data_IF_061394868565
#
_entry.id   IF_061394868565
#
_cell.length_a   1.000
_cell.length_b   1.000
_cell.length_c   1.000
_cell.angle_alpha   90.00
_cell.angle_beta   90.00
_cell.angle_gamma   90.00
#
_symmetry.space_group_name_H-M   'P 1'
#
loop_
_entity.id
_entity.type
_entity.pdbx_description
1 polymer ?
#
# COMPACT_ATOMS: atom_id res chain seq x y z
N UNK A 1 -53.31 22.12 15.75
CA UNK A 1 -52.04 21.80 16.21
C UNK A 1 -51.35 21.39 14.73
N UNK A 2 -50.30 21.67 14.51
CA UNK A 2 -49.22 21.03 13.61
C UNK A 2 -47.59 21.41 13.72
N UNK A 3 -47.31 20.10 14.21
CA UNK A 3 -45.90 20.32 14.56
C UNK A 3 -44.97 18.71 13.99
N UNK A 4 -44.17 18.29 13.64
CA UNK A 4 -42.75 18.21 13.06
C UNK A 4 -42.39 17.26 12.15
N UNK A 5 -41.39 18.69 11.46
CA UNK A 5 -40.44 18.06 10.41
C UNK A 5 -39.55 17.55 10.78
N UNK A 6 -39.43 16.48 10.84
CA UNK A 6 -38.25 15.64 11.22
C UNK A 6 -36.90 15.57 9.68
N UNK A 7 -36.30 16.89 10.27
CA UNK A 7 -34.95 16.89 9.72
C UNK A 7 -34.36 16.09 9.12
N UNK A 8 -34.63 15.33 8.21
CA UNK A 8 -33.25 13.89 7.86
C UNK A 8 -31.84 14.83 8.01
N UNK A 9 -30.96 14.45 8.71
CA UNK A 9 -30.06 14.45 8.60
C UNK A 9 -28.92 14.36 7.41
N UNK A 10 -28.65 14.80 6.60
CA UNK A 10 -28.00 14.32 5.35
C UNK A 10 -26.47 14.30 6.15
N UNK A 11 -27.04 13.12 6.27
CA UNK A 11 -25.53 11.84 6.03
C UNK A 11 -24.11 12.73 5.28
N UNK A 12 -23.38 13.19 5.99
CA UNK A 12 -22.32 14.09 5.59
C UNK A 12 -21.81 13.08 3.96
N UNK A 13 -21.99 13.58 2.84
CA UNK A 13 -21.52 12.93 1.73
C UNK A 13 -20.06 12.36 2.10
N UNK A 14 -20.34 11.06 1.88
CA UNK A 14 -19.27 10.21 1.70
C UNK A 14 -18.40 10.47 0.52
N UNK A 15 -17.39 11.29 0.36
CA UNK A 15 -16.62 11.28 -0.92
C UNK A 15 -16.62 10.23 -1.61
N UNK A 16 -16.52 10.17 -3.01
CA UNK A 16 -16.20 8.68 -3.26
C UNK A 16 -15.23 8.53 -2.96
N UNK A 17 -14.76 7.52 -2.24
CA UNK A 17 -13.67 6.95 -2.06
C UNK A 17 -13.18 6.40 -2.71
N UNK A 18 -11.54 7.14 -2.67
CA UNK A 18 -11.13 6.96 -4.47
C UNK A 18 -10.78 5.37 -4.55
N UNK A 19 -11.46 4.87 -5.55
CA UNK A 19 -11.88 3.48 -5.88
C UNK A 19 -10.41 2.63 -5.65
N UNK A 20 -10.74 1.68 -4.21
CA UNK A 20 -9.85 1.58 -3.76
C UNK A 20 -9.44 0.36 -4.42
N UNK A 21 -8.43 0.28 -5.40
CA UNK A 21 -7.89 -0.93 -6.34
C UNK A 21 -8.18 -2.06 -5.42
N UNK A 22 -8.45 -3.25 -5.73
CA UNK A 22 -8.17 -3.98 -4.72
C UNK A 22 -6.65 -4.61 -4.38
N UNK A 23 -6.26 -4.83 -6.29
CA UNK A 23 -5.05 -5.08 -6.29
C UNK A 23 -3.62 -4.40 -5.57
N UNK A 24 -4.41 -3.25 -5.34
CA UNK A 24 -3.50 -2.63 -5.05
C UNK A 24 -2.96 -2.25 -3.65
N UNK A 25 -4.63 -2.10 -2.84
CA UNK A 25 -4.50 -2.63 -1.26
C UNK A 25 -3.98 -3.80 -0.97
N UNK A 26 -4.02 -4.84 -1.76
CA UNK A 26 -2.93 -6.12 -1.54
C UNK A 26 -1.24 -5.74 -1.22
N UNK A 27 -1.25 -4.78 -2.63
CA UNK A 27 0.34 -4.79 -2.51
C UNK A 27 1.16 -3.67 -1.25
N UNK A 28 0.00 -2.55 -0.97
CA UNK A 28 -0.39 -1.95 0.17
C UNK A 28 0.18 -2.92 1.76
N UNK A 29 -0.68 -3.84 1.82
CA UNK A 29 -0.42 -4.88 2.90
C UNK A 29 0.91 -5.46 3.02
N UNK A 30 0.63 -6.25 1.76
CA UNK A 30 2.32 -6.74 1.38
C UNK A 30 4.07 -6.17 2.16
N UNK A 31 3.76 -4.55 1.94
CA UNK A 31 4.34 -3.58 2.24
C UNK A 31 4.13 -2.69 3.84
N UNK A 32 3.30 -3.26 4.61
CA UNK A 32 2.75 -2.93 5.82
C UNK A 32 2.82 -1.75 6.13
N UNK A 33 1.90 -1.27 4.71
CA UNK A 33 1.92 0.10 4.38
C UNK A 33 0.18 0.86 4.37
N UNK A 34 -0.45 1.68 4.97
CA UNK A 34 -1.83 2.37 4.84
C UNK A 34 -1.86 2.57 2.93
N UNK A 35 -3.04 1.92 2.28
CA UNK A 35 -3.44 2.40 1.65
C UNK A 35 -3.93 4.19 1.30
N UNK A 36 -3.15 4.57 0.56
CA UNK A 36 -2.95 6.45 -0.12
C UNK A 36 -1.63 7.12 0.52
N UNK A 37 -0.83 6.25 1.37
CA UNK A 37 0.31 6.81 1.14
C UNK A 37 1.32 7.13 0.16
N UNK A 38 2.07 8.02 0.17
CA UNK A 38 2.96 8.66 -1.15
C UNK A 38 4.03 7.38 -1.56
N UNK A 39 4.28 7.35 -2.75
CA UNK A 39 5.66 7.05 -2.95
C UNK A 39 6.53 7.01 -2.23
N UNK A 40 6.95 8.13 -1.85
CA UNK A 40 8.22 7.98 -0.68
C UNK A 40 8.03 7.09 0.39
N UNK A 41 6.86 6.90 0.95
CA UNK A 41 6.65 6.60 2.22
C UNK A 41 6.55 4.86 1.92
N UNK A 42 6.19 4.45 0.69
CA UNK A 42 6.12 3.21 -0.20
C UNK A 42 7.36 2.82 -0.01
N UNK A 43 8.57 3.47 -0.75
CA UNK A 43 9.62 3.38 -0.71
C UNK A 43 10.69 2.92 0.17
N UNK A 44 10.59 3.83 1.95
CA UNK A 44 10.81 3.68 2.47
C UNK A 44 10.57 2.06 3.61
N UNK A 45 9.32 1.87 3.33
CA UNK A 45 8.96 0.65 3.36
C UNK A 45 9.63 -0.71 3.04
N UNK A 46 9.50 -0.50 1.95
CA UNK A 46 10.06 -1.18 1.01
C UNK A 46 11.55 -1.90 1.40
N UNK A 47 12.51 -0.59 1.76
CA UNK A 47 14.19 -0.52 2.39
C UNK A 47 14.47 -1.22 3.30
N UNK A 48 13.15 -0.61 4.34
CA UNK A 48 13.19 -1.21 5.26
C UNK A 48 12.87 -2.75 5.71
N UNK A 49 12.06 -3.31 4.77
CA UNK A 49 11.54 -4.88 4.67
C UNK A 49 12.84 -5.40 3.73
N UNK A 50 13.67 -4.45 3.01
CA UNK A 50 15.00 -5.60 2.50
C UNK A 50 15.95 -5.27 3.11
N UNK A 51 16.36 -4.53 4.45
CA UNK A 51 16.75 -4.66 5.60
C UNK A 51 16.79 -5.77 6.32
N UNK A 52 15.96 -5.57 6.56
CA UNK A 52 14.87 -7.00 7.37
C UNK A 52 15.12 -8.36 6.83
N UNK A 53 15.30 -8.61 5.83
CA UNK A 53 15.84 -9.46 4.88
C UNK A 53 17.46 -9.10 4.57
N UNK A 54 18.14 -9.11 5.80
CA UNK A 54 19.40 -8.79 6.02
C UNK A 54 20.54 -10.24 5.50
N UNK A 55 20.95 -9.92 3.77
CA UNK A 55 21.91 -10.96 3.44
C UNK A 55 23.08 -11.39 4.68
N UNK A 56 23.62 -10.58 5.68
CA UNK A 56 24.56 -10.78 6.77
C UNK A 56 24.09 -11.76 7.72
N UNK A 57 22.85 -11.86 8.21
CA UNK A 57 22.26 -13.34 8.57
C UNK A 57 22.44 -14.43 8.06
N UNK A 58 22.60 -14.36 6.63
CA UNK A 58 21.89 -15.59 5.92
C UNK A 58 23.22 -15.57 5.04
N UNK A 59 24.50 -15.17 5.41
CA UNK A 59 25.64 -15.38 4.84
C UNK A 59 26.11 -17.10 4.18
N UNK A 60 25.36 -17.76 5.64
CA UNK A 60 26.06 -19.14 5.41
C UNK A 60 24.81 -20.04 5.03
N UNK A 61 23.29 -19.95 4.95
CA UNK A 61 22.59 -20.24 3.88
C UNK A 61 22.28 -19.67 2.58
N UNK A 62 22.40 -20.85 1.93
CA UNK A 62 22.19 -20.09 0.74
C UNK A 62 20.91 -19.93 -0.01
N UNK A 63 19.84 -21.04 0.45
CA UNK A 63 18.81 -21.21 0.39
C UNK A 63 18.13 -19.92 1.17
N UNK A 64 18.01 -19.38 2.13
CA UNK A 64 17.82 -17.95 2.56
C UNK A 64 18.62 -16.41 1.98
N UNK A 65 19.26 -16.89 1.62
CA UNK A 65 19.51 -15.30 0.17
C UNK A 65 18.70 -15.90 -1.23
N UNK A 66 18.46 -17.00 -1.60
CA UNK A 66 17.34 -16.81 -2.66
C UNK A 66 15.78 -16.57 -2.17
N UNK A 67 15.58 -16.69 -0.62
CA UNK A 67 14.36 -16.48 -0.43
C UNK A 67 14.63 -15.01 -0.32
N UNK A 68 15.59 -14.62 0.07
CA UNK A 68 15.72 -13.50 0.56
C UNK A 68 16.11 -12.11 -0.86
N UNK A 69 16.52 -12.77 -2.41
CA UNK A 69 16.24 -12.28 -3.34
C UNK A 69 14.50 -12.24 -3.61
N UNK A 70 14.03 -13.57 -3.69
CA UNK A 70 12.65 -13.69 -4.51
C UNK A 70 11.38 -12.80 -3.25
N UNK A 71 11.71 -12.68 -2.40
CA UNK A 71 11.21 -11.60 -1.24
C UNK A 71 11.74 -10.19 -1.74
N UNK A 72 12.72 -10.05 -2.01
CA UNK A 72 13.04 -8.55 -2.80
C UNK A 72 12.58 -8.69 -3.51
N UNK A 73 12.61 -9.19 -4.74
CA UNK A 73 12.10 -8.88 -6.07
C UNK A 73 10.36 -8.73 -6.35
N UNK A 74 9.45 -9.80 -5.15
CA UNK A 74 8.60 -9.68 -4.74
C UNK A 74 8.10 -8.11 -4.34
N UNK A 75 8.24 -8.32 -3.48
CA UNK A 75 8.38 -6.71 -2.73
C UNK A 75 8.67 -5.32 -4.18
N UNK A 76 9.36 -5.28 -4.66
CA UNK A 76 9.91 -4.00 -5.25
C UNK A 76 8.44 -4.18 -6.63
N UNK A 77 7.95 -5.17 -7.34
CA UNK A 77 7.49 -5.66 -8.13
C UNK A 77 5.95 -4.99 -7.77
N UNK A 78 5.46 -4.98 -6.30
CA UNK A 78 4.18 -4.50 -5.76
C UNK A 78 4.62 -3.01 -5.65
N UNK A 79 5.84 -2.51 -5.11
CA UNK A 79 5.87 -1.12 -5.30
C UNK A 79 6.28 -0.15 -6.54
N UNK A 80 6.22 -1.08 -7.55
CA UNK A 80 6.48 -0.78 -9.05
C UNK A 80 5.07 -0.67 -9.39
N UNK A 81 3.97 -1.34 -9.05
CA UNK A 81 2.39 -1.29 -9.46
C UNK A 81 1.87 0.03 -8.49
N UNK A 82 2.21 0.15 -7.42
CA UNK A 82 2.00 1.21 -6.47
C UNK A 82 2.65 2.52 -6.72
N UNK A 83 3.54 2.91 -7.63
CA UNK A 83 4.03 3.57 -8.06
C UNK A 83 3.28 4.15 -9.49
N UNK A 84 2.70 3.03 -10.13
CA UNK A 84 2.26 3.44 -11.17
C UNK A 84 0.83 3.74 -11.36
N UNK A 85 -0.03 3.11 -10.51
CA UNK A 85 -1.26 3.82 -10.08
C UNK A 85 -1.36 5.06 -8.84
N UNK A 86 -0.39 5.29 -8.39
CA UNK A 86 -0.17 6.71 -7.65
C UNK A 86 0.03 7.77 -9.19
N UNK A 87 1.20 7.04 -9.70
CA UNK A 87 1.33 8.33 -11.10
C UNK A 87 0.20 8.29 -11.85
N UNK A 88 -0.69 7.47 -12.08
CA UNK A 88 -2.23 7.19 -13.05
C UNK A 88 -2.84 8.40 -12.42
N UNK A 89 -2.60 8.20 -11.26
CA UNK A 89 -3.85 9.21 -10.38
C UNK A 89 -3.69 10.71 -9.95
N UNK A 90 -2.50 10.92 -10.20
CA UNK A 90 -1.38 12.64 -10.48
C UNK A 90 -2.10 13.04 -11.21
N UNK A 91 -1.82 12.17 -12.78
CA UNK A 91 -2.47 12.43 -14.09
C UNK A 91 -3.94 13.16 -14.74
N UNK A 92 -4.73 12.62 -13.78
CA UNK A 92 -6.18 12.40 -13.93
C UNK A 92 -7.18 12.98 -13.18
#
# INVERSE_FOLDING_TARGET
MPRAEFGGAERPRQAPAPAIDPQLAQYYANLEIPYGTDLETAHRAWKRLLKKCHPDLHANDPEKRRVADELSARLTQAFQEIARALKAKENS
#
